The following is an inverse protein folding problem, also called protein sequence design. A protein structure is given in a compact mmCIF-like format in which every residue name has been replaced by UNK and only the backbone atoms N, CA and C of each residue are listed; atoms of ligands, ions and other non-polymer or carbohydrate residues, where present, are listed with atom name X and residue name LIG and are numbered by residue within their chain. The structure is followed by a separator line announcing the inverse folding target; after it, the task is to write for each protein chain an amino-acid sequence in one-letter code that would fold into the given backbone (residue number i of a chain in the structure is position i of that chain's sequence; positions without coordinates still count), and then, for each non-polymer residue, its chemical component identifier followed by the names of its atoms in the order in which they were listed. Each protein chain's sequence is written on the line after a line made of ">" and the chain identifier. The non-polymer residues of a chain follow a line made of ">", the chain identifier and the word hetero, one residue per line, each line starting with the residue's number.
data_IF_895759388303
#
_entry.id   IF_895759388303
#
_cell.length_a   1.000
_cell.length_b   1.000
_cell.length_c   1.000
_cell.angle_alpha   90.00
_cell.angle_beta   90.00
_cell.angle_gamma   90.00
#
_symmetry.space_group_name_H-M   'P 1'
#
loop_
_entity.id
_entity.type
_entity.pdbx_description
1 polymer ?
#
# COMPACT_ATOMS: atom_id res chain seq x y z
N UNK A 1 -23.16 -17.12 -34.52
CA UNK A 1 -22.20 -16.49 -34.36
C UNK A 1 -21.24 -17.23 -35.25
N UNK A 2 -20.24 -16.76 -36.15
CA UNK A 2 -18.98 -18.03 -36.76
C UNK A 2 -17.83 -17.56 -35.46
N UNK A 3 -17.12 -18.84 -35.88
CA UNK A 3 -15.95 -18.65 -35.14
C UNK A 3 -15.13 -17.60 -35.55
N UNK A 4 -14.69 -17.04 -36.43
CA UNK A 4 -14.11 -16.58 -36.69
C UNK A 4 -14.45 -14.72 -35.81
N UNK A 5 -15.30 -14.57 -35.55
CA UNK A 5 -16.30 -13.65 -35.02
C UNK A 5 -16.07 -13.67 -33.74
N UNK A 6 -16.39 -14.49 -33.44
CA UNK A 6 -15.80 -14.90 -31.74
C UNK A 6 -14.24 -14.67 -31.33
N UNK A 7 -13.62 -14.85 -32.04
CA UNK A 7 -12.08 -15.18 -32.35
C UNK A 7 -11.82 -13.71 -31.81
N UNK A 8 -12.12 -12.92 -33.21
CA UNK A 8 -11.86 -11.41 -33.24
C UNK A 8 -12.29 -10.55 -31.93
N UNK A 9 -13.51 -10.75 -31.03
CA UNK A 9 -14.28 -9.83 -30.33
C UNK A 9 -13.28 -9.82 -28.82
N UNK A 10 -13.33 -11.53 -28.84
CA UNK A 10 -11.88 -11.95 -27.76
C UNK A 10 -10.92 -11.72 -27.68
N UNK A 11 -10.20 -11.44 -29.12
CA UNK A 11 -8.79 -10.54 -29.08
C UNK A 11 -9.03 -9.00 -28.96
N UNK A 12 -10.34 -8.45 -29.44
CA UNK A 12 -10.39 -7.06 -29.13
C UNK A 12 -10.64 -6.33 -27.43
N UNK A 13 -11.33 -7.44 -26.72
CA UNK A 13 -10.93 -7.25 -25.86
C UNK A 13 -9.90 -7.43 -24.94
N UNK A 14 -9.41 -8.65 -25.38
CA UNK A 14 -7.77 -8.72 -24.43
C UNK A 14 -7.12 -7.80 -24.71
N UNK A 15 -6.58 -7.50 -26.00
CA UNK A 15 -6.27 -5.70 -26.24
C UNK A 15 -6.57 -4.99 -25.72
N UNK A 16 -8.01 -4.64 -25.49
CA UNK A 16 -8.62 -3.55 -24.49
C UNK A 16 -8.06 -3.50 -23.44
N UNK A 17 -7.96 -4.75 -22.65
CA UNK A 17 -7.42 -5.02 -21.19
C UNK A 17 -5.93 -4.67 -21.32
N UNK A 18 -4.97 -5.15 -22.18
CA UNK A 18 -3.48 -5.04 -22.26
C UNK A 18 -3.43 -3.86 -22.09
N UNK A 19 -4.49 -2.91 -22.86
CA UNK A 19 -4.33 -1.27 -23.11
C UNK A 19 -4.60 -0.30 -21.64
N UNK A 20 -5.33 -0.96 -21.53
CA UNK A 20 -5.82 -0.18 -19.78
C UNK A 20 -4.88 -1.09 -18.95
N UNK A 21 -4.30 -1.97 -18.97
CA UNK A 21 -3.73 -2.39 -17.77
C UNK A 21 -2.19 -1.80 -17.87
N UNK A 22 -1.36 -1.19 -19.55
CA UNK A 22 -0.66 -0.51 -19.79
C UNK A 22 -0.52 0.90 -19.24
N UNK A 23 -1.73 1.53 -19.55
CA UNK A 23 -1.84 3.18 -19.09
C UNK A 23 -2.13 3.07 -17.57
N UNK A 24 -2.55 2.13 -16.67
CA UNK A 24 -2.71 2.09 -15.33
C UNK A 24 -1.35 1.73 -15.12
N UNK A 25 -0.44 1.26 -15.68
CA UNK A 25 0.71 0.76 -15.35
C UNK A 25 2.14 2.69 -15.21
N UNK A 26 1.44 3.52 -16.31
CA UNK A 26 2.22 4.37 -16.86
C UNK A 26 1.53 5.51 -15.82
N UNK A 27 0.14 5.39 -14.80
CA UNK A 27 -0.13 6.32 -14.47
C UNK A 27 1.19 6.10 -13.18
N UNK A 28 1.72 7.49 -13.35
CA UNK A 28 2.84 8.43 -11.98
C UNK A 28 2.17 8.47 -11.12
N UNK A 29 2.06 7.60 -9.51
CA UNK A 29 1.69 8.04 -8.60
C UNK A 29 2.45 9.24 -7.65
N UNK A 30 2.55 9.90 -7.75
CA UNK A 30 3.12 10.91 -6.41
C UNK A 30 3.09 11.00 -5.35
N UNK A 31 3.30 10.42 -4.35
CA UNK A 31 2.70 10.35 -3.35
C UNK A 31 3.24 11.39 -2.21
N UNK A 32 2.61 12.84 -2.48
CA UNK A 32 2.70 14.05 -1.81
C UNK A 32 2.28 14.30 -0.08
N UNK A 33 1.37 13.42 0.76
CA UNK A 33 0.03 13.61 1.45
C UNK A 33 -0.20 12.41 2.05
N UNK A 34 -1.04 12.41 2.87
CA UNK A 34 -1.08 11.28 3.33
C UNK A 34 -2.60 10.55 2.63
N UNK A 35 -3.52 11.82 1.69
CA UNK A 35 -4.88 11.62 1.11
C UNK A 35 -4.03 10.94 -0.51
N UNK A 36 -3.06 11.20 -0.94
CA UNK A 36 -2.43 10.53 -2.11
C UNK A 36 -1.94 8.92 -1.43
N UNK A 37 -1.37 8.83 -0.21
CA UNK A 37 -1.05 7.52 -0.02
C UNK A 37 -2.25 6.80 -0.08
N UNK A 38 -3.51 6.93 0.94
CA UNK A 38 -4.51 6.27 0.95
C UNK A 38 -5.47 6.40 -0.72
N UNK A 39 -5.64 7.18 -1.58
CA UNK A 39 -5.87 6.85 -2.39
C UNK A 39 -4.91 5.94 -3.41
N UNK A 40 -3.79 5.94 -3.35
CA UNK A 40 -2.67 4.95 -4.12
C UNK A 40 -3.13 3.36 -3.30
N UNK A 41 -3.20 3.20 -2.05
CA UNK A 41 -3.41 2.07 -1.46
C UNK A 41 -4.60 1.04 -1.00
N UNK A 42 -5.40 1.81 -1.07
CA UNK A 42 -6.74 1.45 -0.39
C UNK A 42 -7.55 0.96 -1.28
N UNK A 43 -7.68 1.01 -2.70
CA UNK A 43 -8.12 -0.27 -3.98
C UNK A 43 -7.38 -1.65 -3.48
N UNK A 44 -6.54 -1.63 -2.83
CA UNK A 44 -5.66 -2.82 -2.56
C UNK A 44 -6.19 -3.87 -1.67
N UNK A 45 -6.42 -2.92 -0.62
CA UNK A 45 -6.39 -3.52 1.01
C UNK A 45 -7.77 -2.86 1.89
N UNK A 46 -8.90 -2.29 1.06
CA UNK A 46 -10.24 -2.20 1.78
C UNK A 46 -10.81 -3.10 1.56
N UNK A 47 -11.72 -2.88 2.07
CA UNK A 47 -12.74 -4.83 2.33
C UNK A 47 -12.01 -6.02 2.60
N UNK A 48 -11.06 -5.89 3.04
CA UNK A 48 -10.53 -7.44 2.99
C UNK A 48 -11.32 -8.07 3.93
N UNK A 49 -11.54 -9.30 4.37
CA UNK A 49 -11.95 -10.05 5.34
C UNK A 49 -10.58 -10.22 6.60
N UNK A 50 -9.10 -10.36 5.98
CA UNK A 50 -8.72 -10.04 7.00
C UNK A 50 -7.18 -9.19 7.27
N UNK A 51 -6.89 -8.96 8.12
CA UNK A 51 -5.51 -7.73 7.86
C UNK A 51 -4.39 -8.17 7.04
N UNK A 52 -3.53 -6.89 6.20
CA UNK A 52 -2.76 -7.44 5.52
C UNK A 52 -2.08 -5.96 5.81
N UNK A 53 -0.80 -6.10 5.68
CA UNK A 53 0.46 -5.03 5.91
C UNK A 53 1.18 -4.86 4.57
N UNK A 54 1.01 -3.76 4.04
CA UNK A 54 1.74 -3.27 2.62
C UNK A 54 2.84 -2.35 2.84
N UNK A 55 3.90 -2.49 2.38
CA UNK A 55 5.20 -1.49 2.20
C UNK A 55 4.80 -0.76 0.84
N UNK A 56 5.21 0.59 0.84
CA UNK A 56 5.42 1.24 -0.33
C UNK A 56 6.77 2.16 -0.69
N UNK A 57 7.61 2.49 -2.32
CA UNK A 57 8.49 2.33 -2.03
C UNK A 57 8.61 3.38 -3.03
N UNK A 58 9.15 4.61 -2.74
CA UNK A 58 9.46 5.70 -3.65
C UNK A 58 10.64 5.96 -3.64
N UNK A 59 10.76 6.92 -5.00
CA UNK A 59 12.00 7.35 -5.27
C UNK A 59 12.01 8.61 -4.54
N UNK A 60 13.11 9.58 -4.38
CA UNK A 60 13.54 11.24 -4.49
C UNK A 60 12.68 12.07 -4.86
N UNK A 61 11.35 11.73 -5.60
CA UNK A 61 10.52 12.56 -6.30
C UNK A 61 9.18 12.39 -5.54
N UNK A 62 9.57 11.64 -4.80
CA UNK A 62 7.82 10.63 -4.51
C UNK A 62 6.88 9.85 -5.44
N UNK A 63 7.58 9.45 -6.32
CA UNK A 63 6.72 8.36 -7.37
C UNK A 63 6.74 7.07 -6.77
N UNK A 64 5.84 6.66 -6.22
CA UNK A 64 5.49 4.80 -6.15
C UNK A 64 6.51 4.24 -7.16
N UNK A 65 7.39 3.46 -7.06
CA UNK A 65 8.45 2.68 -7.70
C UNK A 65 7.49 1.38 -7.71
N UNK A 66 6.93 0.79 -5.94
CA UNK A 66 6.91 -0.39 -6.07
C UNK A 66 6.36 -0.57 -4.87
N UNK A 67 4.99 -1.61 -4.69
CA UNK A 67 4.44 -1.85 -3.37
C UNK A 67 3.95 -3.57 -3.51
N UNK A 68 4.22 -4.15 -1.95
CA UNK A 68 4.41 -4.82 -1.81
C UNK A 68 3.86 -5.64 -0.22
N UNK A 69 2.77 -6.22 -0.71
CA UNK A 69 2.67 -7.31 0.53
C UNK A 69 3.17 -8.07 1.44
N UNK A 70 3.65 -7.32 2.89
CA UNK A 70 5.15 -7.80 3.80
C UNK A 70 4.20 -8.73 4.52
N UNK A 71 3.22 -8.93 5.14
CA UNK A 71 2.36 -9.79 6.07
C UNK A 71 0.63 -9.62 5.55
N UNK A 72 0.30 -11.81 5.74
CA UNK A 72 -1.12 -11.75 5.79
C UNK A 72 -1.64 -12.26 6.81
N UNK A 73 -2.26 -11.50 7.82
CA UNK A 73 -2.70 -11.80 9.36
C UNK A 73 -3.76 -12.91 9.32
N UNK A 74 -3.14 -13.59 10.06
CA UNK A 74 -4.52 -14.80 10.65
C UNK A 74 -4.42 -13.82 12.64
N UNK A 75 -5.88 -14.84 12.93
CA UNK A 75 -6.39 -14.63 13.77
C UNK A 75 -5.48 -14.59 14.73
N UNK A 76 -4.08 -14.68 14.87
CA UNK A 76 -2.85 -14.71 15.69
C UNK A 76 -1.54 -14.34 14.80
N UNK A 77 -1.08 -13.25 15.43
CA UNK A 77 0.66 -13.00 15.50
C UNK A 77 1.14 -13.44 14.51
N UNK A 78 1.18 -12.92 13.57
CA UNK A 78 1.72 -13.01 11.91
C UNK A 78 3.20 -11.99 12.08
N UNK A 79 4.27 -11.07 13.09
CA UNK A 79 4.50 -10.03 13.01
C UNK A 79 5.28 -9.91 11.76
N UNK A 80 5.23 -8.35 11.60
CA UNK A 80 5.67 -7.80 10.59
C UNK A 80 7.24 -7.58 10.27
N UNK A 81 7.54 -8.79 9.49
CA UNK A 81 9.14 -8.92 9.23
C UNK A 81 9.71 -7.56 8.80
N UNK A 82 10.19 -6.47 9.56
CA UNK A 82 10.81 -5.21 9.09
C UNK A 82 11.98 -5.40 7.93
N UNK A 83 12.35 -6.65 7.91
CA UNK A 83 14.03 -6.88 6.62
C UNK A 83 13.24 -6.99 5.86
N UNK A 84 12.19 -7.85 5.68
CA UNK A 84 11.29 -8.06 4.64
C UNK A 84 10.97 -6.51 3.35
N UNK A 85 10.62 -5.41 4.70
CA UNK A 85 10.75 -3.98 4.38
C UNK A 85 12.06 -3.07 3.42
N UNK A 86 12.73 -3.69 4.22
CA UNK A 86 13.77 -2.76 4.28
C UNK A 86 15.16 -3.28 3.23
N UNK A 87 14.85 -4.84 2.98
CA UNK A 87 15.44 -5.31 1.88
C UNK A 87 15.00 -5.26 0.55
N UNK A 88 13.48 -4.97 0.45
CA UNK A 88 12.70 -4.40 -1.13
C UNK A 88 13.16 -3.15 -1.05
N UNK A 89 13.47 -2.05 -0.08
CA UNK A 89 13.42 -1.04 -0.36
C UNK A 89 14.98 -0.56 -0.95
N UNK A 90 15.84 -1.33 -0.28
CA UNK A 90 17.21 -0.99 -1.01
C UNK A 90 17.40 -1.48 -2.76
N UNK A 91 16.53 -3.10 -2.77
CA UNK A 91 17.05 -3.29 -3.98
C UNK A 91 15.87 -2.54 -4.95
N UNK A 92 14.94 -1.89 -4.57
CA UNK A 92 14.36 -0.56 -5.32
C UNK A 92 15.17 0.23 -5.93
N UNK A 93 16.34 1.07 -4.50
CA UNK A 93 17.17 2.06 -4.31
C UNK A 93 16.12 2.74 -3.81
N UNK A 94 15.02 2.88 -2.81
CA UNK A 94 14.02 3.81 -2.61
C UNK A 94 14.84 4.62 -1.44
N UNK A 95 14.25 5.71 -1.73
CA UNK A 95 14.57 7.42 -0.34
C UNK A 95 13.69 7.40 0.44
N UNK A 96 12.55 6.71 0.28
CA UNK A 96 11.34 6.89 1.08
C UNK A 96 10.56 5.59 1.08
N UNK A 97 10.18 5.29 2.09
CA UNK A 97 9.01 4.55 2.22
C UNK A 97 7.78 4.91 2.98
N UNK A 98 6.29 4.12 2.89
CA UNK A 98 4.94 4.49 3.13
C UNK A 98 4.67 3.11 3.68
N UNK A 99 4.04 2.53 5.00
CA UNK A 99 3.43 1.62 4.96
C UNK A 99 2.22 1.77 5.22
N UNK A 100 1.24 0.94 5.30
CA UNK A 100 -0.25 0.75 5.42
C UNK A 100 -0.34 -0.81 5.63
N UNK A 101 -2.03 -0.58 6.60
CA UNK A 101 -2.53 -2.16 6.73
C UNK A 101 -4.01 -2.10 6.93
N UNK A 102 -4.86 -2.67 6.66
CA UNK A 102 -6.43 -2.30 6.98
C UNK A 102 -6.57 -3.03 8.24
N UNK A 103 -7.53 -2.47 8.77
CA UNK A 103 -8.44 -3.07 9.74
C UNK A 103 -9.63 -3.95 9.52
N UNK A 104 -10.14 -5.17 9.66
CA UNK A 104 -11.53 -5.85 9.19
C UNK A 104 -12.59 -5.41 9.85
N UNK A 105 -12.06 -5.01 11.24
CA UNK A 105 -13.30 -4.21 11.86
C UNK A 105 -13.69 -3.49 11.86
N UNK A 106 -12.73 -2.31 10.75
CA UNK A 106 -13.57 -0.81 10.20
C UNK A 106 -12.68 0.26 11.26
N UNK A 107 -12.49 -0.28 12.53
CA UNK A 107 -11.71 0.85 13.16
C UNK A 107 -10.36 1.46 12.95
N UNK A 108 -10.47 2.67 12.77
CA UNK A 108 -9.00 3.74 12.45
C UNK A 108 -8.27 3.31 13.24
N UNK A 109 -8.61 3.59 14.64
CA UNK A 109 -7.58 4.13 15.94
C UNK A 109 -6.49 2.81 16.06
N UNK A 110 -4.76 3.69 15.83
CA UNK A 110 -3.83 2.72 15.76
C UNK A 110 -4.00 2.11 17.09
N UNK A 111 -3.51 0.99 17.26
CA UNK A 111 -2.95 -0.16 18.50
C UNK A 111 -1.83 -0.01 18.97
N UNK A 112 -1.37 -0.10 20.16
CA UNK A 112 0.24 -0.33 20.85
C UNK A 112 1.06 -1.09 20.02
N UNK A 113 0.57 -2.24 19.10
CA UNK A 113 1.30 -2.93 18.11
C UNK A 113 1.36 -1.93 17.14
N UNK A 114 0.59 -1.34 16.54
CA UNK A 114 0.68 -0.34 15.65
C UNK A 114 1.88 0.57 15.68
N UNK A 115 1.54 1.02 17.12
CA UNK A 115 2.60 2.28 17.20
C UNK A 115 4.50 1.74 17.92
N UNK A 116 4.09 0.52 18.34
CA UNK A 116 5.64 -0.04 17.99
C UNK A 116 6.28 -0.74 17.19
N UNK A 117 5.45 -0.81 15.93
CA UNK A 117 6.03 -1.07 14.84
C UNK A 117 6.52 -0.21 14.34
N UNK A 118 5.52 0.91 13.88
CA UNK A 118 5.88 2.45 13.49
C UNK A 118 7.32 2.92 13.93
N UNK A 119 7.48 2.79 15.35
CA UNK A 119 8.48 3.46 16.11
C UNK A 119 10.11 2.53 15.47
N UNK A 120 9.65 0.91 15.33
CA UNK A 120 10.48 0.47 14.97
C UNK A 120 11.50 0.14 13.01
N UNK A 121 10.30 0.48 12.70
CA UNK A 121 10.55 1.15 11.10
C UNK A 121 11.06 2.45 10.86
N UNK A 122 10.91 3.68 11.77
CA UNK A 122 11.38 4.68 11.89
C UNK A 122 12.92 4.74 12.14
N UNK A 123 13.16 3.78 13.21
CA UNK A 123 14.52 3.43 13.73
C UNK A 123 15.26 2.83 13.03
N UNK A 124 14.71 1.61 12.26
CA UNK A 124 15.45 1.08 10.89
C UNK A 124 15.65 1.75 9.78
N UNK A 125 14.76 2.51 9.40
CA UNK A 125 14.76 3.86 8.19
C UNK A 125 15.58 4.83 8.70
N UNK A 126 16.40 5.76 9.98
CA UNK A 126 17.20 6.43 10.12
C UNK A 126 18.93 5.91 10.47
N UNK A 127 18.95 4.56 10.29
CA UNK A 127 20.21 3.65 10.27
C UNK A 127 20.14 3.54 8.94
N UNK A 128 19.38 3.25 7.85
CA UNK A 128 19.59 2.66 6.36
C UNK A 128 19.60 4.42 5.44
N UNK A 129 19.15 5.41 6.18
CA UNK A 129 18.76 6.44 5.44
C UNK A 129 17.87 6.24 4.02
N UNK A 130 16.91 5.54 4.75
CA UNK A 130 15.29 5.51 3.80
C UNK A 130 14.18 6.08 4.89
N UNK A 131 13.34 7.09 4.82
CA UNK A 131 12.68 7.48 5.34
C UNK A 131 11.05 6.83 5.28
N UNK A 132 10.89 6.42 6.38
CA UNK A 132 9.28 6.00 6.55
C UNK A 132 8.80 7.54 6.53
N UNK A 133 7.67 7.95 5.43
CA UNK A 133 7.33 9.08 4.97
C UNK A 133 5.77 9.31 5.88
N UNK A 134 5.12 7.70 5.72
CA UNK A 134 3.73 8.07 6.87
C UNK A 134 3.17 6.39 6.69
N UNK A 135 3.06 6.31 7.93
CA UNK A 135 2.00 5.03 8.05
C UNK A 135 0.38 5.21 8.40
N UNK A 136 -0.37 4.79 7.51
CA UNK A 136 -1.54 4.75 7.02
C UNK A 136 -2.55 3.33 7.99
N UNK A 137 -3.64 3.42 8.50
CA UNK A 137 -4.49 2.41 8.64
C UNK A 137 -6.00 2.70 8.23
N UNK A 138 -6.34 1.61 7.47
CA UNK A 138 -7.54 2.12 6.48
C UNK A 138 -8.31 1.20 7.17
N UNK A 139 -9.88 1.60 6.87
CA UNK A 139 -10.60 1.16 7.74
C UNK A 139 -12.37 1.72 6.76
N UNK A 140 -13.19 2.03 7.63
CA UNK A 140 -14.59 2.32 7.17
C UNK A 140 -15.01 3.27 8.40
N UNK A 141 -14.91 4.55 7.24
CA UNK A 141 -15.38 5.95 8.42
C UNK A 141 -17.27 5.99 8.57
N UNK A 142 -17.22 7.02 9.19
CA UNK A 142 -18.88 6.69 10.20
C UNK A 142 -19.81 7.06 9.05
N UNK A 143 -19.45 7.79 7.66
CA UNK A 143 -20.22 7.25 6.90
C UNK A 143 -20.43 6.13 5.87
N UNK A 144 -19.83 5.25 6.08
CA UNK A 144 -19.77 3.61 5.90
C UNK A 144 -18.86 3.79 4.40
N UNK A 145 -18.01 4.53 4.23
CA UNK A 145 -16.95 4.75 2.93
C UNK A 145 -15.68 4.60 3.93
N UNK A 146 -14.90 4.13 2.51
CA UNK A 146 -13.48 3.72 3.03
C UNK A 146 -12.56 5.15 3.99
N UNK A 147 -12.08 4.72 4.68
CA UNK A 147 -11.34 6.05 5.28
C UNK A 147 -10.22 5.38 6.15
N UNK A 148 -9.48 6.49 6.32
CA UNK A 148 -7.97 6.33 6.77
C UNK A 148 -7.68 7.13 8.44
N UNK A 149 -6.75 6.90 9.21
CA UNK A 149 -5.75 7.20 10.09
C UNK A 149 -4.36 7.51 9.65
N UNK A 150 -3.36 8.43 9.61
CA UNK A 150 -2.22 8.56 8.99
C UNK A 150 -1.34 8.91 10.68
N UNK A 151 -0.75 8.27 10.52
CA UNK A 151 0.85 8.70 11.64
C UNK A 151 0.97 9.65 11.54
N UNK A 152 1.66 9.87 10.62
CA UNK A 152 2.02 11.65 10.09
C UNK A 152 1.35 12.51 10.60
N UNK A 153 -0.07 12.52 9.97
CA UNK A 153 -1.07 13.79 10.81
C UNK A 153 -1.26 14.18 11.35
N UNK A 154 -1.10 12.86 12.82
CA UNK A 154 -1.13 12.53 14.09
C UNK A 154 0.27 12.96 14.83
N UNK A 155 0.98 13.13 14.47
CA UNK A 155 2.25 13.27 14.65
C UNK A 155 2.92 12.49 15.33
N UNK A 156 3.10 11.18 14.85
CA UNK A 156 3.49 9.79 15.59
C UNK A 156 4.82 9.31 14.35
N UNK A 157 4.85 10.17 13.30
CA UNK A 157 5.62 9.75 12.34
C UNK A 157 6.55 11.49 11.92
#
# INVERSE_FOLDING_TARGET
>A
MGEAKAVSIIAALELGYRMLAENAAQKEYIISDSNDLFNYICPSIVNLPVEEFWAIYLNIKRKALFKQRISLGGITDTPVDIRRIFATALEKNAVYIAVAHNHPTGHLNPSREDKNLTCRILEAGKILNIELIDHIIVGIGENNRPDYYSFHDNGLV
#
